data_IF_338267648303
#
_entry.id   IF_338267648303
#
_cell.length_a   1.000
_cell.length_b   1.000
_cell.length_c   1.000
_cell.angle_alpha   90.00
_cell.angle_beta   90.00
_cell.angle_gamma   90.00
#
_symmetry.space_group_name_H-M   'P 1'
#
loop_
_entity.id
_entity.type
_entity.pdbx_description
1 polymer ?
#
# COMPACT_ATOMS: atom_id res chain seq x y z
N UNK A 1 13.24 24.08 4.70
CA UNK A 1 12.37 23.42 3.41
C UNK A 1 12.39 22.45 3.74
N UNK A 2 11.21 21.77 4.35
CA UNK A 2 11.09 20.33 4.70
C UNK A 2 10.29 20.04 3.43
N UNK A 3 10.76 19.10 2.54
CA UNK A 3 9.86 18.78 1.61
C UNK A 3 8.70 17.79 2.56
N UNK A 4 7.99 17.89 2.30
CA UNK A 4 7.00 16.68 2.72
C UNK A 4 7.05 15.11 2.41
N UNK A 5 7.45 14.49 3.29
CA UNK A 5 7.57 12.84 2.79
C UNK A 5 6.71 12.78 2.15
N UNK A 6 5.62 13.07 1.84
CA UNK A 6 4.51 12.71 0.76
C UNK A 6 4.58 12.78 -1.02
N UNK A 7 5.86 13.56 -1.11
CA UNK A 7 6.34 13.27 -2.50
C UNK A 7 7.25 12.66 -2.87
N UNK A 8 7.72 12.52 -1.90
CA UNK A 8 9.15 11.07 -2.32
C UNK A 8 8.11 9.42 -1.84
N UNK A 9 7.43 9.47 -1.14
CA UNK A 9 6.53 8.50 -1.06
C UNK A 9 5.80 8.01 -2.63
N UNK A 10 4.83 9.07 -2.88
CA UNK A 10 4.65 9.20 -3.89
C UNK A 10 5.64 8.78 -5.31
N UNK A 11 6.33 9.31 -5.61
CA UNK A 11 7.37 8.92 -6.47
C UNK A 11 7.49 7.34 -6.15
N UNK A 12 8.54 6.75 -4.97
CA UNK A 12 8.48 5.35 -4.80
C UNK A 12 7.26 4.40 -5.09
N UNK A 13 6.26 5.41 -4.67
CA UNK A 13 5.02 4.56 -4.50
C UNK A 13 4.35 3.11 -5.69
N UNK A 14 4.41 3.92 -6.82
CA UNK A 14 4.23 3.62 -8.15
C UNK A 14 5.33 2.12 -8.39
N UNK A 15 6.59 2.12 -7.32
CA UNK A 15 7.27 0.82 -7.53
C UNK A 15 6.88 -0.18 -6.52
N UNK A 16 6.35 0.53 -5.43
CA UNK A 16 5.75 -0.01 -4.56
C UNK A 16 4.46 -1.11 -4.49
N UNK A 17 3.96 -0.11 -5.92
CA UNK A 17 2.30 -0.46 -6.09
C UNK A 17 2.53 -1.37 -6.92
N UNK A 18 3.58 -1.94 -7.81
CA UNK A 18 3.78 -3.11 -8.60
C UNK A 18 4.35 -4.00 -7.93
N UNK A 19 5.35 -3.81 -6.66
CA UNK A 19 5.29 -4.98 -5.78
C UNK A 19 3.87 -5.48 -5.23
N UNK A 20 3.44 -4.86 -4.24
CA UNK A 20 1.52 -5.24 -3.99
C UNK A 20 1.14 -5.69 -4.83
N UNK A 21 0.86 -5.40 -5.90
CA UNK A 21 0.07 -6.07 -7.15
C UNK A 21 0.32 -7.61 -7.17
N UNK A 22 2.00 -7.79 -7.11
CA UNK A 22 2.36 -9.24 -7.22
C UNK A 22 1.87 -9.80 -5.55
N UNK A 23 2.06 -9.43 -4.39
CA UNK A 23 1.66 -9.58 -3.29
C UNK A 23 -0.16 -9.82 -2.95
N UNK A 24 -0.55 -9.04 -3.60
CA UNK A 24 -2.17 -8.86 -3.20
C UNK A 24 -2.53 -9.10 -5.28
N UNK A 25 -2.16 -10.00 -5.69
CA UNK A 25 -3.02 -10.45 -6.81
C UNK A 25 -4.56 -10.54 -7.19
N UNK A 26 -5.07 -10.22 -6.36
CA UNK A 26 -6.72 -9.30 -5.93
C UNK A 26 -6.42 -7.80 -6.45
N UNK A 27 -5.29 -7.36 -5.98
CA UNK A 27 -5.30 -5.98 -5.96
C UNK A 27 -4.85 -5.71 -7.91
N UNK A 28 -5.72 -4.61 -8.27
CA UNK A 28 -4.94 -4.44 -9.47
C UNK A 28 -4.16 -3.00 -9.10
N UNK A 29 -2.50 -2.89 -9.89
CA UNK A 29 -2.09 -1.57 -9.59
C UNK A 29 -2.80 -0.78 -9.80
N UNK A 30 -3.42 -0.43 -10.41
CA UNK A 30 -4.12 1.34 -10.84
C UNK A 30 -5.25 1.40 -9.22
N UNK A 31 -5.83 0.68 -8.34
CA UNK A 31 -6.49 0.73 -7.07
C UNK A 31 -5.46 0.87 -5.81
N UNK A 32 -4.02 0.35 -6.25
CA UNK A 32 -2.87 0.68 -5.11
C UNK A 32 -2.48 1.94 -5.09
N UNK A 33 -2.56 2.39 -6.81
CA UNK A 33 -2.17 4.03 -7.10
C UNK A 33 -2.93 4.61 -6.56
N UNK A 34 -4.29 4.53 -6.71
CA UNK A 34 -5.34 5.93 -6.00
C UNK A 34 -5.22 5.64 -5.00
N UNK A 35 -4.68 4.49 -3.96
CA UNK A 35 -4.30 4.80 -2.58
C UNK A 35 -3.30 5.63 -2.16
N UNK A 36 -2.34 5.89 -3.60
CA UNK A 36 -1.50 6.84 -2.91
C UNK A 36 -0.15 6.69 -2.06
N UNK A 37 -0.49 5.35 -1.47
CA UNK A 37 0.87 4.93 -0.37
C UNK A 37 -0.07 4.91 0.57
N UNK A 38 -1.21 5.33 0.84
CA UNK A 38 -2.43 5.42 2.18
C UNK A 38 -3.11 3.85 2.31
N UNK A 39 -2.45 4.01 4.19
CA UNK A 39 -2.46 2.71 4.81
C UNK A 39 -4.16 2.42 4.92
N UNK A 40 -4.62 3.65 5.16
CA UNK A 40 -6.45 3.30 5.36
C UNK A 40 -7.07 3.17 3.96
N UNK A 41 -6.95 3.98 2.96
CA UNK A 41 -7.40 3.26 1.92
C UNK A 41 -7.01 1.70 1.27
N UNK A 42 -5.83 1.55 1.78
CA UNK A 42 -5.72 -0.13 1.11
C UNK A 42 -5.73 -1.29 1.99
N UNK A 43 -5.55 -0.94 2.96
CA UNK A 43 -6.76 -1.20 4.23
C UNK A 43 -8.20 -1.57 4.12
N UNK A 44 -9.03 -0.61 3.24
CA UNK A 44 -9.97 -1.19 3.05
C UNK A 44 -10.32 -1.80 1.95
N UNK A 45 -9.32 -1.42 0.90
CA UNK A 45 -9.02 -2.15 -0.69
C UNK A 45 -9.16 -3.64 -0.53
N UNK A 46 -7.83 -3.86 0.49
CA UNK A 46 -8.11 -5.67 0.88
C UNK A 46 -9.06 -5.97 1.99
N UNK A 47 -9.69 -5.37 2.67
CA UNK A 47 -10.62 -6.05 3.83
C UNK A 47 -11.75 -6.31 2.68
N UNK A 48 -12.45 -5.88 1.59
CA UNK A 48 -13.44 -5.80 0.42
C UNK A 48 -12.94 -6.47 -0.58
N UNK A 49 -11.38 -7.24 -0.88
CA UNK A 49 -11.18 -7.88 -1.80
C UNK A 49 -10.87 -8.96 -1.06
N UNK A 50 -9.98 -9.66 -0.06
CA UNK A 50 -10.05 -10.49 0.78
C UNK A 50 -11.18 -10.99 1.51
N UNK A 51 -11.50 -10.47 1.88
CA UNK A 51 -13.33 -10.75 2.82
C UNK A 51 -12.82 -10.71 4.14
N UNK A 52 -11.17 -9.57 4.66
CA UNK A 52 -10.72 -10.07 6.12
C UNK A 52 -10.93 -9.11 6.88
N UNK A 53 -10.96 -9.27 8.42
CA UNK A 53 -10.71 -7.98 9.31
C UNK A 53 -9.78 -7.54 9.10
N UNK A 54 -10.08 -6.11 9.52
CA UNK A 54 -9.72 -4.92 9.75
C UNK A 54 -8.02 -5.08 10.21
N UNK A 55 -7.90 -5.10 10.86
CA UNK A 55 -6.87 -5.52 12.03
C UNK A 55 -5.90 -6.82 10.75
N UNK A 56 -6.45 -7.92 9.96
CA UNK A 56 -5.83 -8.66 9.56
C UNK A 56 -5.05 -7.85 8.23
N UNK A 57 -6.03 -7.52 7.57
CA UNK A 57 -5.23 -6.12 6.53
C UNK A 57 -4.43 -4.91 6.46
N UNK A 58 -5.06 -4.50 7.93
CA UNK A 58 -3.88 -3.15 8.44
C UNK A 58 -2.49 -4.09 8.43
N UNK A 59 -2.46 -5.42 9.65
CA UNK A 59 -1.18 -5.67 9.43
C UNK A 59 -0.23 -6.09 7.65
N UNK A 60 -0.94 -6.82 7.19
CA UNK A 60 -0.45 -7.11 6.15
C UNK A 60 -0.01 -5.85 5.32
N UNK A 61 -0.56 -4.87 5.31
CA UNK A 61 0.03 -3.16 4.94
C UNK A 61 0.99 -2.64 5.01
N UNK A 62 0.76 -2.92 6.77
CA UNK A 62 1.95 -2.92 7.71
C UNK A 62 3.17 -3.19 7.67
N UNK A 63 3.10 -4.73 7.61
CA UNK A 63 4.43 -5.70 6.98
C UNK A 63 5.17 -5.37 5.87
N UNK A 64 3.82 -4.89 4.74
CA UNK A 64 4.68 -4.58 3.23
C UNK A 64 5.63 -3.27 3.67
N UNK A 65 4.73 -2.70 3.76
CA UNK A 65 5.59 -0.56 3.90
C UNK A 65 6.98 -1.06 5.44
N UNK A 66 6.84 -1.65 6.06
CA UNK A 66 7.86 -2.30 6.79
C UNK A 66 8.99 -2.74 6.32
N UNK A 67 8.54 -3.54 5.54
CA UNK A 67 9.65 -4.01 4.58
C UNK A 67 10.67 -3.43 3.51
N UNK A 68 9.89 -2.42 2.93
CA UNK A 68 9.66 -1.71 2.13
C UNK A 68 10.56 -0.47 2.47
N UNK A 69 10.14 0.15 3.78
CA UNK A 69 10.69 1.24 4.41
C UNK A 69 12.36 1.50 4.55
N UNK A 70 13.08 0.27 4.83
CA UNK A 70 14.53 0.12 4.91
C UNK A 70 15.34 -0.08 4.67
N UNK A 71 15.08 0.33 3.05
CA UNK A 71 16.17 0.76 2.02
C UNK A 71 16.21 2.34 0.89
#
# INVERSE_FOLDING_TARGET
MDRPLTEIIKGKWRLLAGLAQIVWDELTLDELLKSDGDLDKLTHLVQKRYDMTHDQAHKQIVSFFERHRTT
#
